data_IF_968297961880
#
_entry.id   IF_968297961880
#
_cell.length_a   1.000
_cell.length_b   1.000
_cell.length_c   1.000
_cell.angle_alpha   90.00
_cell.angle_beta   90.00
_cell.angle_gamma   90.00
#
_symmetry.space_group_name_H-M   'P 1'
#
loop_
_entity.id
_entity.type
_entity.pdbx_description
1 polymer ?
#
# COMPACT_ATOMS: atom_id res chain seq x y z
N UNK A 1 42.36 68.22 -35.92
CA UNK A 1 42.94 66.91 -36.11
C UNK A 1 42.51 65.67 -35.48
N UNK A 2 41.75 65.49 -36.57
CA UNK A 2 40.15 64.25 -36.66
C UNK A 2 41.56 63.23 -36.57
N UNK A 3 40.92 62.34 -35.31
CA UNK A 3 41.01 60.56 -35.77
C UNK A 3 39.82 60.11 -35.51
N UNK A 4 39.43 59.66 -36.87
CA UNK A 4 38.15 58.30 -37.32
C UNK A 4 38.67 57.17 -37.01
N UNK A 5 38.20 56.37 -36.07
CA UNK A 5 38.56 55.13 -36.20
C UNK A 5 37.04 54.45 -36.11
N UNK A 6 37.59 53.51 -36.92
CA UNK A 6 35.97 52.66 -37.57
C UNK A 6 35.68 51.77 -36.89
N UNK A 7 34.24 51.62 -36.32
CA UNK A 7 33.44 50.36 -36.23
C UNK A 7 33.42 49.29 -37.57
N UNK A 8 34.12 48.29 -37.14
CA UNK A 8 33.81 46.77 -37.90
C UNK A 8 33.55 46.11 -36.69
N UNK A 9 32.56 45.53 -36.46
CA UNK A 9 32.37 44.22 -35.77
C UNK A 9 30.79 44.70 -35.66
N UNK A 10 29.72 44.34 -36.47
CA UNK A 10 28.50 43.90 -36.09
C UNK A 10 27.79 42.84 -37.34
N UNK A 11 28.48 41.84 -36.95
CA UNK A 11 27.98 40.53 -37.49
C UNK A 11 26.74 40.00 -36.97
N UNK A 12 25.42 39.97 -37.28
CA UNK A 12 24.27 39.12 -36.70
C UNK A 12 24.87 37.95 -36.01
N UNK A 13 24.78 37.47 -34.70
CA UNK A 13 24.92 36.10 -34.28
C UNK A 13 23.65 35.40 -34.31
N UNK A 14 23.36 34.71 -35.78
CA UNK A 14 22.56 34.09 -35.98
C UNK A 14 21.90 32.68 -34.54
N UNK A 15 21.13 33.11 -33.97
CA UNK A 15 21.08 32.47 -32.72
C UNK A 15 20.51 30.90 -33.32
N UNK A 16 20.89 30.03 -33.38
CA UNK A 16 20.33 28.81 -33.89
C UNK A 16 19.31 28.83 -32.74
N UNK A 17 17.96 28.40 -33.30
CA UNK A 17 17.06 28.33 -32.31
C UNK A 17 17.36 26.22 -31.56
N UNK A 18 17.66 26.39 -30.64
CA UNK A 18 17.44 25.06 -29.60
C UNK A 18 16.53 24.43 -30.51
N UNK A 19 17.09 23.17 -31.19
CA UNK A 19 16.00 22.12 -31.88
C UNK A 19 14.59 21.51 -30.75
N UNK A 20 13.45 22.03 -31.04
CA UNK A 20 12.82 21.71 -29.79
C UNK A 20 12.48 20.36 -29.86
N UNK A 21 13.19 19.55 -29.00
CA UNK A 21 12.73 18.15 -28.54
C UNK A 21 11.02 18.05 -28.53
N UNK A 22 10.76 17.75 -29.62
CA UNK A 22 9.59 17.26 -29.58
C UNK A 22 9.40 16.15 -28.22
N UNK A 23 8.71 16.65 -27.08
CA UNK A 23 8.52 16.03 -26.03
C UNK A 23 7.30 15.12 -26.61
N UNK A 24 7.19 13.67 -26.60
CA UNK A 24 6.30 12.94 -27.55
C UNK A 24 5.25 13.37 -25.90
N UNK A 25 3.83 13.77 -27.12
CA UNK A 25 2.60 14.07 -26.54
C UNK A 25 2.11 13.51 -25.07
N UNK A 26 1.64 13.47 -23.75
CA UNK A 26 1.68 12.34 -23.18
C UNK A 26 0.35 11.82 -23.72
N UNK A 27 0.79 10.65 -23.89
CA UNK A 27 0.07 9.93 -24.25
C UNK A 27 -1.56 9.80 -23.49
N UNK A 28 -2.71 10.08 -24.13
CA UNK A 28 -4.20 10.32 -23.76
C UNK A 28 -4.16 9.17 -23.18
N UNK A 29 -4.34 8.31 -22.36
CA UNK A 29 -4.96 7.00 -21.71
C UNK A 29 -6.60 7.61 -21.95
N UNK A 30 -7.32 6.63 -22.46
CA UNK A 30 -8.69 6.94 -22.00
C UNK A 30 -9.02 6.25 -20.13
N UNK A 31 -9.74 6.90 -19.62
CA UNK A 31 -10.47 7.06 -18.58
C UNK A 31 -10.53 5.16 -18.24
N UNK A 32 -10.95 4.47 -19.33
CA UNK A 32 -11.30 2.67 -18.63
C UNK A 32 -9.83 2.24 -18.40
N UNK A 33 -9.06 2.15 -19.65
CA UNK A 33 -7.74 2.20 -19.46
C UNK A 33 -6.82 2.49 -18.46
N UNK A 34 -6.59 3.52 -17.78
CA UNK A 34 -6.20 4.40 -16.48
C UNK A 34 -7.47 3.39 -15.23
N UNK A 35 -7.97 2.80 -15.27
CA UNK A 35 -9.03 2.48 -14.10
C UNK A 35 -8.86 1.06 -14.12
N UNK A 36 -8.70 0.60 -15.43
CA UNK A 36 -8.05 -0.81 -15.13
C UNK A 36 -6.40 -0.69 -15.18
N UNK A 37 -5.61 -0.12 -14.93
CA UNK A 37 -4.14 -0.60 -14.79
C UNK A 37 -4.16 0.23 -13.29
N UNK A 38 -4.94 1.12 -12.60
CA UNK A 38 -5.03 1.15 -11.42
C UNK A 38 -5.43 -0.21 -10.78
N UNK A 39 -6.19 -0.65 -10.65
CA UNK A 39 -6.62 -2.12 -10.49
C UNK A 39 -6.04 -3.35 -10.36
N UNK A 40 -4.84 -3.35 -11.62
CA UNK A 40 -4.09 -4.29 -11.28
C UNK A 40 -2.86 -3.97 -10.75
N UNK A 41 -2.40 -2.35 -10.81
CA UNK A 41 -1.62 -2.11 -9.77
C UNK A 41 -1.57 -2.46 -8.41
N UNK A 42 -2.99 -1.83 -7.59
CA UNK A 42 -3.61 -1.81 -6.17
C UNK A 42 -4.35 -2.96 -5.90
N UNK A 43 -4.65 -3.61 -7.04
CA UNK A 43 -5.92 -4.61 -6.07
C UNK A 43 -5.42 -5.79 -5.53
N UNK A 44 -4.35 -6.32 -6.18
CA UNK A 44 -3.62 -7.77 -4.96
C UNK A 44 -3.61 -7.14 -3.68
N UNK A 45 -2.85 -6.29 -3.83
CA UNK A 45 -1.83 -5.11 -2.48
C UNK A 45 -3.14 -5.14 -1.09
N UNK A 46 -3.74 -4.60 -2.00
CA UNK A 46 -5.24 -4.31 -1.18
C UNK A 46 -5.95 -4.97 -0.43
N UNK A 47 -6.30 -6.07 -0.99
CA UNK A 47 -6.97 -7.16 -0.82
C UNK A 47 -5.88 -8.31 0.37
N UNK A 48 -5.07 -8.13 0.14
CA UNK A 48 -4.52 -8.34 1.13
C UNK A 48 -4.28 -7.81 2.13
N UNK A 49 -3.93 -6.45 2.41
CA UNK A 49 -4.88 -5.58 3.30
C UNK A 49 -5.86 -6.18 3.78
N UNK A 50 -6.75 -6.03 3.54
CA UNK A 50 -8.18 -6.16 3.71
C UNK A 50 -8.37 -7.81 4.39
N UNK A 51 -7.93 -8.31 3.87
CA UNK A 51 -7.50 -10.10 4.28
C UNK A 51 -7.04 -9.92 5.47
N UNK A 52 -5.85 -9.16 6.50
CA UNK A 52 -5.27 -9.32 7.51
C UNK A 52 -5.76 -8.45 8.43
N UNK A 53 -6.46 -7.35 7.84
CA UNK A 53 -7.07 -6.46 9.11
C UNK A 53 -8.39 -7.02 9.28
N UNK A 54 -8.94 -7.77 8.61
CA UNK A 54 -10.60 -8.45 8.31
C UNK A 54 -10.54 -10.15 9.12
N UNK A 55 -9.05 -10.44 9.51
CA UNK A 55 -8.77 -11.60 10.13
C UNK A 55 -9.08 -12.72 8.89
N UNK A 56 -8.90 -12.98 8.01
CA UNK A 56 -9.46 -13.36 6.96
C UNK A 56 -10.74 -13.55 6.13
N UNK A 57 -11.73 -12.77 6.81
CA UNK A 57 -13.07 -12.59 6.26
C UNK A 57 -13.17 -11.87 4.81
N UNK A 58 -13.14 -13.20 3.88
CA UNK A 58 -13.14 -12.88 2.07
C UNK A 58 -14.28 -11.82 1.92
N UNK A 59 -14.97 -12.40 2.26
CA UNK A 59 -16.40 -11.44 1.63
C UNK A 59 -16.58 -10.04 2.39
N UNK A 60 -16.28 -9.73 3.40
CA UNK A 60 -15.55 -8.41 3.73
C UNK A 60 -14.45 -7.54 3.18
N UNK A 61 -13.17 -8.31 3.66
CA UNK A 61 -12.32 -8.28 2.56
C UNK A 61 -12.48 -7.72 0.59
N UNK A 62 -13.23 -8.45 -0.05
CA UNK A 62 -13.74 -7.95 -1.00
C UNK A 62 -14.64 -6.95 -1.34
N UNK A 63 -15.46 -7.04 -0.34
CA UNK A 63 -16.67 -5.52 -0.55
C UNK A 63 -15.60 -4.83 -0.08
N UNK A 64 -15.18 -4.56 0.88
CA UNK A 64 -14.22 -3.41 1.47
C UNK A 64 -13.29 -2.94 0.13
N UNK A 65 -12.14 -3.82 0.26
CA UNK A 65 -10.86 -3.76 -1.42
C UNK A 65 -11.71 -3.31 -2.33
N UNK A 66 -12.94 -3.95 -3.01
CA UNK A 66 -13.87 -3.54 -4.21
C UNK A 66 -14.29 -2.04 -4.62
N UNK A 67 -14.74 -1.73 -3.56
CA UNK A 67 -15.23 -0.46 -3.54
C UNK A 67 -14.41 0.66 -2.98
N UNK A 68 -13.53 0.60 -2.48
CA UNK A 68 -12.15 1.60 -2.48
C UNK A 68 -11.39 1.01 -3.93
N UNK A 69 -11.46 0.36 -4.46
CA UNK A 69 -10.80 0.51 -5.55
C UNK A 69 -12.04 0.76 -7.06
N UNK A 70 -13.10 0.89 -6.65
CA UNK A 70 -14.29 1.41 -7.82
C UNK A 70 -13.75 3.21 -7.41
N UNK A 71 -13.70 3.69 -6.33
CA UNK A 71 -13.73 4.87 -6.07
C UNK A 71 -12.48 5.63 -6.29
N UNK A 72 -11.04 4.57 -6.40
CA UNK A 72 -9.80 5.15 -6.66
C UNK A 72 -9.27 5.01 -8.18
N UNK A 73 -10.38 4.41 -8.78
CA UNK A 73 -10.51 4.00 -10.25
C UNK A 73 -11.18 5.11 -10.99
N UNK A 74 -12.28 5.93 -10.39
CA UNK A 74 -12.91 7.04 -10.62
C UNK A 74 -12.45 8.29 -10.38
N UNK A 75 -10.98 8.27 -9.70
CA UNK A 75 -10.49 9.15 -8.89
C UNK A 75 -8.94 9.24 -9.53
N UNK A 76 -8.33 8.10 -10.62
CA UNK A 76 -7.11 8.06 -10.39
C UNK A 76 -6.64 8.67 -11.70
N UNK A 77 -6.92 10.08 -12.36
CA UNK A 77 -6.55 11.30 -12.70
C UNK A 77 -5.92 12.27 -11.34
N UNK A 78 -6.66 12.35 -10.62
CA UNK A 78 -6.00 12.81 -9.28
C UNK A 78 -4.97 12.44 -8.51
N UNK A 79 -5.44 11.12 -7.91
CA UNK A 79 -4.42 10.55 -7.43
C UNK A 79 -2.86 10.11 -7.99
N UNK A 80 -2.50 11.06 -8.42
CA UNK A 80 -1.29 11.35 -9.34
C UNK A 80 -0.09 10.28 -8.79
N UNK A 81 0.11 10.50 -7.69
CA UNK A 81 0.89 9.90 -6.89
C UNK A 81 0.64 8.43 -6.25
N UNK A 82 1.63 7.29 -6.79
CA UNK A 82 1.16 6.03 -6.24
C UNK A 82 0.81 5.62 -4.97
N UNK A 83 2.25 6.32 -4.16
CA UNK A 83 2.22 5.61 -2.70
C UNK A 83 1.56 6.46 -2.16
N UNK A 84 0.96 7.46 -2.37
CA UNK A 84 0.02 8.17 -1.81
C UNK A 84 -1.97 7.68 -2.48
N UNK A 85 -2.19 7.47 -3.45
CA UNK A 85 -3.08 6.63 -3.86
C UNK A 85 -3.28 5.28 -2.41
N UNK A 86 -2.28 4.77 -2.72
CA UNK A 86 -2.25 3.09 -1.81
C UNK A 86 -2.19 3.49 -0.75
N UNK A 87 -1.87 4.54 0.08
CA UNK A 87 -2.51 5.11 1.87
C UNK A 87 -4.15 5.15 1.59
N UNK A 88 -4.46 6.41 0.75
CA UNK A 88 -5.87 6.99 0.64
C UNK A 88 -6.50 5.52 0.32
N UNK A 89 -6.42 4.65 -0.49
CA UNK A 89 -7.11 3.25 -0.84
C UNK A 89 -6.95 2.08 0.64
N UNK A 90 -6.23 2.55 1.49
CA UNK A 90 -6.16 1.51 3.21
C UNK A 90 -6.96 2.10 3.74
N UNK A 91 -6.84 3.07 3.98
CA UNK A 91 -7.66 4.09 4.47
C UNK A 91 -8.80 3.92 4.42
N UNK A 92 -9.77 3.91 2.76
CA UNK A 92 -10.90 3.89 2.64
C UNK A 92 -11.22 2.32 3.18
N UNK A 93 -10.49 1.50 2.63
CA UNK A 93 -10.74 -0.32 2.85
C UNK A 93 -11.00 -0.37 4.39
N UNK A 94 -10.35 0.37 5.08
CA UNK A 94 -10.58 0.55 6.78
C UNK A 94 -11.71 0.62 7.28
N UNK A 95 -12.18 1.81 6.78
CA UNK A 95 -13.50 2.13 6.90
C UNK A 95 -14.71 1.45 6.45
N UNK A 96 -14.58 0.84 4.97
CA UNK A 96 -15.27 -0.31 4.72
C UNK A 96 -15.50 -1.96 5.74
N UNK A 97 -14.36 -2.29 6.30
CA UNK A 97 -14.12 -3.39 7.48
C UNK A 97 -14.64 -2.91 8.23
N UNK A 98 -15.96 -3.06 8.18
CA UNK A 98 -16.85 -2.86 9.01
C UNK A 98 -16.41 -3.31 10.75
N UNK A 99 -16.89 -2.50 12.16
CA UNK A 99 -16.92 -3.07 13.28
C UNK A 99 -17.34 -4.88 13.82
N UNK A 100 -17.87 -5.22 12.94
CA UNK A 100 -18.98 -6.85 12.78
C UNK A 100 -17.74 -7.88 13.62
N UNK A 101 -18.17 -8.40 14.09
CA UNK A 101 -17.54 -10.06 14.28
C UNK A 101 -16.99 -10.84 12.81
N UNK A 102 -16.00 -11.08 12.62
CA UNK A 102 -16.70 -12.42 11.05
C UNK A 102 -16.69 -13.07 11.44
N UNK A 103 -17.60 -13.17 10.63
CA UNK A 103 -18.90 -14.38 10.49
C UNK A 103 -18.70 -15.80 9.91
N UNK A 104 -17.37 -15.65 8.96
CA UNK A 104 -16.81 -17.17 8.75
C UNK A 104 -15.90 -17.92 9.79
N UNK A 105 -16.22 -19.17 10.08
CA UNK A 105 -15.70 -20.39 11.01
C UNK A 105 -14.09 -20.06 10.67
N UNK A 106 -13.35 -19.96 11.83
CA UNK A 106 -11.76 -20.20 11.96
C UNK A 106 -11.05 -20.76 10.57
N UNK A 107 -11.20 -22.05 10.44
CA UNK A 107 -11.12 -22.81 9.64
C UNK A 107 -11.28 -21.88 8.05
N UNK A 108 -11.87 -21.59 7.57
CA UNK A 108 -11.96 -20.57 6.14
C UNK A 108 -11.12 -19.85 6.82
N UNK A 109 -11.69 -18.85 7.50
CA UNK A 109 -10.64 -17.64 7.55
C UNK A 109 -9.05 -17.93 7.42
N UNK A 110 -8.75 -18.77 8.54
CA UNK A 110 -7.12 -19.05 8.38
C UNK A 110 -6.40 -19.87 7.05
N UNK A 111 -7.55 -20.90 6.11
CA UNK A 111 -7.65 -20.87 4.72
C UNK A 111 -7.23 -19.61 3.96
N UNK A 112 -8.01 -18.68 4.04
CA UNK A 112 -7.96 -17.42 3.50
C UNK A 112 -6.49 -16.49 3.57
N UNK A 113 -5.92 -16.86 4.43
CA UNK A 113 -4.95 -16.25 5.14
C UNK A 113 -3.62 -16.85 4.71
N UNK A 114 -3.53 -18.19 4.25
CA UNK A 114 -2.46 -18.98 4.37
C UNK A 114 -2.27 -18.79 2.70
N UNK A 115 -2.35 -18.05 1.77
CA UNK A 115 -2.04 -17.66 0.65
C UNK A 115 -0.95 -16.90 1.03
N UNK A 116 -0.73 -15.95 1.92
CA UNK A 116 -0.58 -15.22 2.62
C UNK A 116 0.64 -14.98 3.90
N UNK A 117 0.95 -16.24 3.77
CA UNK A 117 1.97 -16.95 5.11
C UNK A 117 1.87 -16.73 6.12
N UNK A 118 0.49 -16.67 6.44
CA UNK A 118 0.27 -16.32 8.19
C UNK A 118 -0.14 -17.63 8.93
N UNK A 119 0.99 -17.63 9.56
CA UNK A 119 0.59 -19.45 10.54
C UNK A 119 -0.44 -18.71 12.11
N UNK A 120 -0.68 -19.77 12.14
CA UNK A 120 -1.40 -19.50 13.60
C UNK A 120 -1.56 -19.17 14.64
N UNK A 121 0.20 -18.86 14.86
CA UNK A 121 0.39 -17.83 15.93
C UNK A 121 0.33 -16.37 15.34
N UNK A 122 0.63 -16.17 14.53
CA UNK A 122 0.40 -14.90 13.28
C UNK A 122 -1.10 -13.93 13.49
N UNK A 123 -1.62 -15.34 13.21
CA UNK A 123 -3.09 -15.09 13.75
C UNK A 123 -3.84 -14.97 14.65
N UNK A 124 -3.83 -15.58 15.62
CA UNK A 124 -3.89 -15.51 17.08
C UNK A 124 -3.40 -13.62 17.99
N UNK A 125 -2.41 -14.03 17.33
CA UNK A 125 -1.69 -12.50 17.48
C UNK A 125 -2.45 -11.31 16.89
N UNK A 126 -2.77 -11.28 15.53
CA UNK A 126 -3.80 -10.19 14.99
C UNK A 126 -5.24 -10.07 15.93
N UNK A 127 -5.97 -11.29 16.19
CA UNK A 127 -7.19 -11.77 16.50
C UNK A 127 -7.06 -11.14 17.80
N UNK A 128 -6.24 -11.00 18.85
CA UNK A 128 -6.17 -9.98 20.40
C UNK A 128 -6.08 -8.53 19.88
N UNK A 129 -6.31 -8.40 18.61
CA UNK A 129 -6.42 -6.85 18.40
C UNK A 129 -7.43 -6.21 17.74
N UNK A 130 -7.72 -4.66 17.96
CA UNK A 130 -9.11 -3.62 17.50
C UNK A 130 -9.11 -3.79 16.09
N UNK A 131 -9.67 -4.00 15.37
CA UNK A 131 -9.42 -3.41 13.17
C UNK A 131 -8.18 -2.38 13.27
N UNK A 132 -8.67 -1.33 14.01
CA UNK A 132 -7.84 -0.40 13.86
C UNK A 132 -6.11 -0.48 14.25
N UNK A 133 -5.88 -1.22 15.54
CA UNK A 133 -4.52 -1.93 15.91
C UNK A 133 -4.15 -2.95 14.78
N UNK A 134 -5.01 -3.41 13.93
CA UNK A 134 -4.50 -4.65 13.14
C UNK A 134 -4.04 -3.80 12.08
N UNK A 135 -4.83 -2.75 11.74
CA UNK A 135 -4.35 -1.94 10.55
C UNK A 135 -3.09 -0.97 10.69
N UNK A 136 -3.15 -0.06 11.99
CA UNK A 136 -1.66 0.14 12.33
C UNK A 136 -0.69 -0.58 12.20
N UNK A 137 -0.75 -2.14 12.76
CA UNK A 137 0.88 -3.16 12.53
C UNK A 137 0.64 -3.52 11.09
N UNK A 138 -0.55 -3.70 10.04
CA UNK A 138 -0.37 -3.87 9.06
C UNK A 138 0.45 -3.31 8.11
N UNK A 139 0.25 -1.83 7.76
CA UNK A 139 0.33 -0.69 7.12
C UNK A 139 1.91 -0.40 7.50
N UNK A 140 2.42 -0.47 9.09
CA UNK A 140 3.97 -0.40 9.46
C UNK A 140 4.56 -1.37 9.76
N UNK A 141 4.27 -2.61 10.00
CA UNK A 141 5.30 -3.53 9.95
C UNK A 141 5.29 -4.67 8.88
N UNK A 142 4.10 -4.89 8.39
CA UNK A 142 3.97 -5.84 6.75
C UNK A 142 4.09 -4.84 5.75
N UNK A 143 3.25 -3.78 5.52
CA UNK A 143 3.23 -2.75 3.97
C UNK A 143 4.69 -2.00 4.10
N UNK A 144 4.96 -1.79 5.38
CA UNK A 144 6.21 -0.92 5.35
C UNK A 144 6.02 0.65 4.88
N UNK A 145 4.56 1.16 5.06
CA UNK A 145 3.94 2.44 4.91
C UNK A 145 4.97 3.71 5.88
N UNK A 146 5.48 4.55 5.47
CA UNK A 146 6.16 5.48 5.81
C UNK A 146 5.00 6.09 6.83
N UNK A 147 5.62 7.21 8.28
CA UNK A 147 4.43 7.30 9.13
C UNK A 147 3.47 8.07 8.60
N UNK A 148 4.18 8.97 7.36
CA UNK A 148 2.93 9.82 6.95
C UNK A 148 1.91 9.27 6.31
N UNK A 149 1.97 7.91 5.56
CA UNK A 149 0.88 7.23 5.16
C UNK A 149 0.52 6.38 6.13
N UNK A 150 0.72 6.10 7.04
CA UNK A 150 0.16 5.19 8.34
C UNK A 150 -1.18 6.28 8.47
N UNK A 151 -0.43 7.90 8.85
CA UNK A 151 -1.19 8.66 9.74
C UNK A 151 -2.60 8.82 8.62
N UNK A 152 -2.08 8.61 7.37
CA UNK A 152 -3.06 8.51 6.23
C UNK A 152 -4.45 7.33 6.31
N UNK A 153 -3.75 6.44 6.60
CA UNK A 153 -4.07 5.05 6.68
C UNK A 153 -5.44 5.24 7.75
N UNK A 154 -4.48 5.75 9.41
CA UNK A 154 -5.67 5.49 10.43
C UNK A 154 -6.48 6.59 10.42
N UNK A 155 -5.89 7.74 10.18
CA UNK A 155 -7.22 9.11 9.68
C UNK A 155 -6.75 9.81 11.20
N UNK A 156 -5.18 9.73 11.83
CA UNK A 156 -5.13 10.02 12.99
C UNK A 156 -3.64 11.36 12.79
N UNK A 157 -3.69 12.14 14.16
CA UNK A 157 -2.63 13.11 14.08
C UNK A 157 -1.09 12.28 14.25
N UNK A 158 -0.49 12.81 13.82
CA UNK A 158 1.11 12.26 14.34
C UNK A 158 1.57 11.24 15.63
N UNK A 159 1.01 12.53 16.68
CA UNK A 159 1.14 11.49 17.81
C UNK A 159 0.71 10.39 18.78
N UNK A 160 -0.79 10.46 17.84
CA UNK A 160 -1.94 9.77 18.55
C UNK A 160 -1.34 8.08 17.43
N UNK A 161 -0.93 8.37 16.06
CA UNK A 161 -0.57 6.96 15.14
C UNK A 161 0.91 6.37 15.40
N UNK A 162 1.47 7.24 16.33
CA UNK A 162 2.86 6.65 17.54
C UNK A 162 2.37 6.14 18.20
N UNK A 163 1.82 6.28 19.19
CA UNK A 163 1.02 5.92 19.96
C UNK A 163 0.35 4.74 20.42
N UNK A 164 -1.08 4.72 18.74
CA UNK A 164 -1.19 3.54 18.25
C UNK A 164 -0.63 2.35 18.10
N UNK A 165 0.21 2.29 16.88
CA UNK A 165 1.55 1.67 16.32
C UNK A 165 2.02 0.95 17.82
N UNK A 166 2.69 1.54 18.38
CA UNK A 166 3.49 1.28 19.52
C UNK A 166 2.43 -0.11 20.76
N UNK A 167 1.72 0.66 21.06
CA UNK A 167 0.50 -0.21 21.55
C UNK A 167 -0.13 -1.66 21.00
N UNK A 168 -0.44 -1.16 19.91
CA UNK A 168 -0.61 -2.36 19.06
C UNK A 168 0.44 -3.44 18.61
N UNK A 169 1.47 -3.09 18.81
CA UNK A 169 2.90 -4.24 18.48
C UNK A 169 2.85 -4.60 20.06
N UNK A 170 2.98 -3.84 21.25
CA UNK A 170 2.86 -4.75 22.44
C UNK A 170 1.71 -5.32 22.69
N UNK A 171 0.71 -5.15 22.39
CA UNK A 171 -0.44 -6.04 22.47
C UNK A 171 -0.47 -7.15 21.75
N UNK A 172 0.06 -7.16 20.30
CA UNK A 172 0.23 -8.15 19.48
C UNK A 172 1.45 -9.06 20.30
N UNK A 173 2.46 -9.08 20.65
CA UNK A 173 3.20 -9.43 21.09
C UNK A 173 2.99 -10.17 22.30
N UNK A 174 2.07 -9.88 23.15
CA UNK A 174 1.26 -10.55 24.26
C UNK A 174 0.46 -11.56 23.68
N UNK A 175 -0.19 -11.44 22.78
CA UNK A 175 -1.35 -12.44 22.35
C UNK A 175 -0.33 -13.82 21.37
N UNK A 176 0.45 -13.23 20.89
CA UNK A 176 1.77 -14.26 19.78
C UNK A 176 2.39 -14.95 21.18
N UNK A 177 2.53 -14.37 22.16
CA UNK A 177 3.98 -15.46 23.03
C UNK A 177 3.01 -16.25 24.16
N UNK A 178 1.87 -15.58 24.47
CA UNK A 178 0.90 -16.41 25.50
C UNK A 178 -0.01 -18.05 24.92
N UNK A 179 0.72 -18.55 23.49
CA UNK A 179 0.32 -19.39 23.11
C UNK A 179 1.66 -20.37 22.64
N UNK A 180 2.88 -20.32 22.71
CA UNK A 180 3.94 -20.91 22.36
C UNK A 180 4.46 -21.70 23.71
N UNK A 181 4.66 -22.02 24.66
CA UNK A 181 5.67 -22.50 25.73
C UNK A 181 6.89 -23.23 25.48
N UNK A 182 7.07 -23.75 24.27
CA UNK A 182 7.77 -24.53 23.60
C UNK A 182 8.72 -23.88 22.21
N UNK A 183 8.48 -22.48 21.89
CA UNK A 183 9.24 -22.11 21.01
C UNK A 183 9.87 -20.84 22.03
N UNK A 184 10.99 -21.26 22.50
CA UNK A 184 11.46 -20.09 23.31
C UNK A 184 12.59 -19.22 22.64
N UNK A 185 12.80 -19.65 21.84
CA UNK A 185 14.59 -19.01 20.92
C UNK A 185 14.59 -18.21 19.80
N UNK A 186 12.67 -17.86 19.55
CA UNK A 186 13.24 -17.08 17.82
C UNK A 186 12.89 -16.08 18.51
N UNK A 187 13.72 -15.00 18.27
CA UNK A 187 13.42 -13.51 18.54
C UNK A 187 11.98 -12.62 17.99
N UNK A 188 11.55 -11.80 18.89
CA UNK A 188 10.13 -11.88 18.81
C UNK A 188 9.70 -10.77 17.08
N UNK A 189 10.36 -10.37 16.40
CA UNK A 189 10.74 -9.54 15.55
C UNK A 189 10.36 -10.86 14.07
N UNK A 190 11.06 -11.91 14.35
CA UNK A 190 11.01 -12.71 13.12
C UNK A 190 9.94 -13.26 13.02
N UNK A 191 8.55 -13.69 13.06
CA UNK A 191 7.50 -13.74 12.29
C UNK A 191 6.77 -12.89 11.95
N UNK A 192 6.99 -11.56 12.15
CA UNK A 192 6.48 -10.34 11.53
C UNK A 192 7.20 -10.35 9.81
N UNK A 193 9.05 -10.34 10.29
CA UNK A 193 9.49 -10.34 9.23
C UNK A 193 9.17 -11.02 8.21
N UNK A 194 9.32 -12.40 8.30
CA UNK A 194 8.94 -13.76 7.56
C UNK A 194 7.29 -13.40 6.59
N UNK A 195 6.53 -12.82 7.52
CA UNK A 195 5.04 -12.19 7.48
C UNK A 195 5.14 -11.36 6.15
N UNK A 196 6.45 -10.03 6.47
CA UNK A 196 6.56 -8.69 5.27
C UNK A 196 7.43 -9.14 4.22
N UNK A 197 8.24 -10.03 4.24
CA UNK A 197 8.70 -10.97 2.68
C UNK A 197 7.62 -11.63 2.01
N UNK A 198 6.65 -12.38 2.68
CA UNK A 198 5.71 -13.41 1.82
C UNK A 198 4.95 -12.39 1.25
N UNK A 199 4.04 -11.68 2.19
CA UNK A 199 3.60 -10.65 1.60
C UNK A 199 4.17 -10.07 0.12
N UNK A 200 5.22 -9.67 0.17
CA UNK A 200 6.11 -9.19 -0.96
C UNK A 200 6.48 -9.58 -1.96
N UNK A 201 6.35 -10.83 -1.44
CA UNK A 201 6.77 -12.27 -2.51
C UNK A 201 5.37 -12.39 -2.77
N UNK A 202 4.34 -12.82 -2.51
CA UNK A 202 2.96 -12.64 -3.37
C UNK A 202 2.41 -11.86 -3.83
N UNK A 203 2.59 -10.83 -3.86
CA UNK A 203 2.18 -9.50 -3.83
C UNK A 203 3.06 -9.24 -5.86
N UNK A 204 4.27 -9.63 -5.47
CA UNK A 204 5.95 -9.53 -6.63
C UNK A 204 5.50 -10.75 -7.64
N UNK A 205 4.71 -12.18 -7.41
CA UNK A 205 4.26 -12.87 -7.99
C UNK A 205 3.06 -12.37 -8.39
N UNK A 206 2.12 -11.76 -7.92
CA UNK A 206 0.67 -11.53 -8.60
C UNK A 206 0.36 -10.52 -9.78
N UNK A 207 1.50 -9.38 -9.29
CA UNK A 207 2.57 -8.37 -10.59
C UNK A 207 2.97 -9.53 -12.29
N UNK A 208 3.79 -10.29 -11.25
CA UNK A 208 4.26 -11.01 -12.74
C UNK A 208 3.75 -12.22 -13.63
N UNK A 209 2.36 -12.22 -12.82
CA UNK A 209 1.64 -13.26 -13.47
C UNK A 209 0.35 -12.85 -14.18
N UNK A 210 0.34 -11.77 -13.90
CA UNK A 210 -0.74 -10.44 -14.75
C UNK A 210 0.14 -9.56 -16.19
N UNK A 211 0.63 -10.46 -16.65
CA UNK A 211 1.23 -9.90 -17.63
C UNK A 211 0.55 -10.10 -18.88
N UNK A 212 0.30 -8.83 -20.01
CA UNK A 212 -0.88 -9.13 -20.84
C UNK A 212 -1.38 -10.28 -21.59
N UNK A 213 -2.10 -11.18 -21.05
CA UNK A 213 -3.09 -11.70 -22.16
C UNK A 213 -3.07 -11.59 -23.59
N UNK A 214 -2.15 -11.82 -24.25
CA UNK A 214 -2.27 -12.10 -25.94
C UNK A 214 -3.50 -12.45 -26.38
#
# INVERSE_FOLDING_TARGET
VGNTLGSRWSEPITRRSPTAILQPAPAQYDDATLAAAFRDLHGPRLHGFALLVGLGDSRAAERAAGFALAAGAAQAAALRHPERAAAWLRARTLRGIGQGRPSAPIESRLAALAPLGVSETVYRGLAGLSIEARAAIVASAIERFDPIDVETILGAAPAATRHAVAEARRRYMRHATLTSPDETDAPPDQPMGELATRVQDVATRAISSGGPAR
#
